data_IF_793894086380
#
_entry.id   IF_793894086380
#
_cell.length_a   1.000
_cell.length_b   1.000
_cell.length_c   1.000
_cell.angle_alpha   90.00
_cell.angle_beta   90.00
_cell.angle_gamma   90.00
#
_symmetry.space_group_name_H-M   'P 1'
#
loop_
_entity.id
_entity.type
_entity.pdbx_description
1 polymer ?
#
# COMPACT_ATOMS: atom_id res chain seq x y z
N UNK A 1 70.54 41.19 -4.29
CA UNK A 1 68.67 41.32 -4.65
C UNK A 1 67.52 39.75 -4.86
N UNK A 2 68.21 39.01 -4.83
CA UNK A 2 67.39 37.63 -4.35
C UNK A 2 66.47 37.47 -3.39
N UNK A 3 66.96 38.26 -1.91
CA UNK A 3 66.11 37.70 -0.39
C UNK A 3 64.81 38.74 -0.43
N UNK A 4 64.88 39.65 -1.24
CA UNK A 4 63.59 40.52 -0.85
C UNK A 4 62.49 40.32 -2.05
N UNK A 5 62.48 39.98 -3.21
CA UNK A 5 61.94 39.32 -4.09
C UNK A 5 60.70 38.38 -3.13
N UNK A 6 61.43 36.86 -2.51
CA UNK A 6 60.90 35.98 -1.98
C UNK A 6 60.07 36.38 -0.79
N UNK A 7 60.36 37.59 0.05
CA UNK A 7 59.79 37.76 1.21
C UNK A 7 58.05 39.06 0.47
N UNK A 8 58.32 39.41 -0.59
CA UNK A 8 57.18 40.13 -1.31
C UNK A 8 56.38 39.02 -1.97
N UNK A 9 56.77 38.04 -2.38
CA UNK A 9 55.97 37.05 -3.22
C UNK A 9 55.16 36.37 -1.79
N UNK A 10 55.59 35.83 -0.82
CA UNK A 10 54.91 35.30 0.37
C UNK A 10 54.10 36.06 0.75
N UNK A 11 54.07 37.84 0.87
CA UNK A 11 53.27 38.41 1.61
C UNK A 11 52.26 38.74 0.94
N UNK A 12 52.51 38.77 -0.47
CA UNK A 12 51.47 39.00 -1.73
C UNK A 12 50.50 37.70 -1.75
N UNK A 13 50.76 36.32 -1.79
CA UNK A 13 50.42 34.92 -1.50
C UNK A 13 49.51 35.11 -0.01
N UNK A 14 50.15 35.67 1.09
CA UNK A 14 49.33 35.22 2.07
C UNK A 14 48.22 36.88 1.94
N UNK A 15 48.41 37.93 1.65
CA UNK A 15 47.31 38.42 0.93
C UNK A 15 46.01 38.30 0.01
N UNK A 16 46.62 37.50 -0.97
CA UNK A 16 45.75 37.11 -1.55
C UNK A 16 44.11 35.71 -1.34
N UNK A 17 45.47 35.08 -0.13
CA UNK A 17 44.47 33.94 0.14
C UNK A 17 43.53 34.40 1.80
N UNK A 18 44.20 35.58 2.55
CA UNK A 18 42.88 35.94 3.02
C UNK A 18 41.95 36.89 2.41
N UNK A 19 42.16 37.31 1.19
CA UNK A 19 41.28 38.09 0.85
C UNK A 19 40.22 36.92 -0.03
N UNK A 20 40.82 35.97 -0.24
CA UNK A 20 39.68 34.41 -0.88
C UNK A 20 39.06 34.03 0.08
N UNK A 21 39.41 33.76 1.31
CA UNK A 21 39.39 33.27 2.61
C UNK A 21 38.02 34.31 2.87
N UNK A 22 38.62 35.76 3.18
CA UNK A 22 37.15 37.15 3.16
C UNK A 22 36.10 36.78 2.02
N UNK A 23 36.41 37.00 1.01
CA UNK A 23 35.40 36.76 -0.21
C UNK A 23 34.83 35.23 0.44
N UNK A 24 35.22 34.10 0.82
CA UNK A 24 34.16 33.01 0.65
C UNK A 24 33.42 33.13 1.76
N UNK A 25 34.58 34.00 2.85
CA UNK A 25 33.58 33.58 4.28
C UNK A 25 32.06 35.02 4.06
N UNK A 26 32.58 35.86 3.20
CA UNK A 26 31.40 37.06 3.01
C UNK A 26 30.21 36.18 2.02
N UNK A 27 30.75 35.63 1.11
CA UNK A 27 29.68 34.23 0.64
C UNK A 27 28.87 33.41 1.37
N UNK A 28 29.56 33.06 1.93
CA UNK A 28 28.89 31.92 2.54
C UNK A 28 27.65 32.70 4.23
N UNK A 29 28.40 33.12 4.79
CA UNK A 29 27.83 33.86 5.91
C UNK A 29 26.63 33.89 5.91
N UNK A 30 26.26 34.74 4.80
CA UNK A 30 24.60 35.42 4.29
C UNK A 30 23.77 34.09 4.24
N UNK A 31 24.33 32.81 3.32
CA UNK A 31 23.81 31.67 3.03
C UNK A 31 23.52 30.65 4.36
N UNK A 32 24.84 31.28 5.65
CA UNK A 32 24.71 30.29 6.84
C UNK A 32 23.43 31.24 7.79
N UNK A 33 23.22 31.93 7.81
CA UNK A 33 22.41 33.41 8.65
C UNK A 33 21.03 32.62 8.33
N UNK A 34 20.83 32.72 6.36
CA UNK A 34 19.60 32.64 6.02
C UNK A 34 19.24 31.24 5.83
N UNK A 35 20.42 30.12 6.20
CA UNK A 35 19.93 28.51 6.43
C UNK A 35 19.11 28.80 7.76
N UNK A 36 20.14 29.03 8.94
CA UNK A 36 19.78 29.25 10.67
C UNK A 36 18.46 30.27 10.50
N UNK A 37 17.99 30.81 10.33
CA UNK A 37 16.56 31.58 9.83
C UNK A 37 15.48 30.48 9.80
N UNK A 38 16.04 29.94 8.61
CA UNK A 38 15.32 29.17 7.81
C UNK A 38 14.16 27.82 8.71
N UNK A 39 15.92 27.22 9.27
CA UNK A 39 15.44 25.79 10.48
C UNK A 39 14.41 26.58 11.69
N UNK A 40 14.97 27.40 12.42
CA UNK A 40 14.42 28.20 13.46
C UNK A 40 12.48 28.43 12.95
N UNK A 41 12.98 29.60 11.81
CA UNK A 41 11.06 29.43 11.52
C UNK A 41 10.27 28.08 11.13
N UNK A 42 10.98 26.94 10.73
CA UNK A 42 10.66 25.63 11.05
C UNK A 42 10.46 24.79 11.60
N UNK A 43 10.93 25.17 12.60
CA UNK A 43 10.70 24.31 14.08
C UNK A 43 9.27 25.00 14.96
N UNK A 44 9.37 26.76 14.57
CA UNK A 44 7.75 27.20 15.06
C UNK A 44 6.94 26.95 14.42
N UNK A 45 7.28 26.49 13.06
CA UNK A 45 5.89 26.13 12.29
C UNK A 45 5.60 24.72 12.71
N UNK A 46 6.41 23.86 12.59
CA UNK A 46 6.15 22.20 13.04
C UNK A 46 4.98 22.58 14.44
N UNK A 47 5.37 23.41 15.35
CA UNK A 47 4.99 23.56 16.64
C UNK A 47 3.55 24.09 16.79
N UNK A 48 3.33 24.93 15.48
CA UNK A 48 2.25 25.60 15.33
C UNK A 48 1.25 25.63 14.51
N UNK A 49 1.76 25.13 13.04
CA UNK A 49 0.81 24.65 11.89
C UNK A 49 1.73 23.80 11.10
N UNK A 50 1.95 22.10 11.46
CA UNK A 50 2.53 21.51 10.72
C UNK A 50 1.99 20.86 9.41
N UNK A 51 0.98 21.62 8.97
CA UNK A 51 0.18 21.13 7.27
C UNK A 51 1.14 22.40 6.81
N UNK A 52 0.99 23.78 6.87
CA UNK A 52 1.80 24.86 6.31
C UNK A 52 3.31 24.23 6.62
N UNK A 53 3.31 23.74 7.57
CA UNK A 53 5.32 23.42 7.36
C UNK A 53 5.52 22.48 6.32
N UNK A 54 4.67 21.52 6.01
CA UNK A 54 4.76 20.70 5.09
C UNK A 54 5.02 21.34 3.19
N UNK A 55 3.69 22.14 3.36
CA UNK A 55 3.94 22.37 1.58
C UNK A 55 5.67 23.70 1.96
N UNK A 56 5.64 24.15 3.14
CA UNK A 56 7.20 24.93 3.17
C UNK A 56 8.03 24.47 2.47
N UNK A 57 8.23 23.15 3.02
CA UNK A 57 9.09 22.36 2.00
C UNK A 57 9.45 22.29 0.46
N UNK A 58 8.00 22.28 -0.06
CA UNK A 58 8.28 22.43 -1.67
C UNK A 58 9.00 23.57 -2.00
N UNK A 59 9.09 25.19 -1.46
CA UNK A 59 9.77 26.21 -2.07
C UNK A 59 11.49 26.41 -1.50
N UNK A 60 11.68 25.60 -0.96
CA UNK A 60 12.88 25.18 -0.60
C UNK A 60 13.98 24.68 -1.79
N UNK A 61 14.31 25.69 -2.47
CA UNK A 61 15.67 25.48 -3.66
C UNK A 61 16.77 24.92 -3.51
N UNK A 62 17.46 25.03 -2.29
CA UNK A 62 18.30 24.14 -2.06
C UNK A 62 17.99 23.10 -1.61
N UNK A 63 18.71 22.09 -2.01
CA UNK A 63 18.59 20.46 -1.78
C UNK A 63 18.92 20.26 -0.41
N UNK A 64 20.30 20.78 0.06
CA UNK A 64 21.26 19.93 1.15
C UNK A 64 20.39 20.59 2.60
N UNK A 65 19.31 22.01 2.76
CA UNK A 65 18.55 22.66 3.33
C UNK A 65 17.44 21.54 3.70
N UNK A 66 16.69 21.38 2.04
CA UNK A 66 15.52 20.38 2.20
C UNK A 66 15.58 18.95 2.73
N UNK A 67 17.09 18.65 2.46
CA UNK A 67 17.37 17.06 3.25
C UNK A 67 17.51 16.88 4.26
N UNK A 68 17.89 17.98 5.34
CA UNK A 68 17.62 18.50 6.76
C UNK A 68 16.79 18.88 7.44
N UNK A 69 15.84 19.28 6.93
CA UNK A 69 14.33 19.94 7.43
C UNK A 69 13.62 18.28 7.34
N UNK A 70 13.86 17.87 6.25
CA UNK A 70 13.04 16.44 5.91
C UNK A 70 13.07 15.80 7.02
N UNK A 71 14.69 15.35 7.41
CA UNK A 71 15.49 14.58 8.52
C UNK A 71 14.46 15.20 9.98
N UNK A 72 13.93 16.63 9.87
CA UNK A 72 13.41 16.66 11.47
C UNK A 72 12.36 16.50 11.05
N UNK A 73 11.71 16.84 10.43
CA UNK A 73 10.09 16.33 10.15
C UNK A 73 9.92 14.98 10.20
N UNK A 74 10.55 13.83 9.87
CA UNK A 74 10.19 12.27 9.76
C UNK A 74 11.01 12.34 11.52
N UNK A 75 11.69 12.54 12.29
CA UNK A 75 11.77 12.70 13.36
C UNK A 75 10.23 13.33 14.57
N UNK A 76 10.30 14.26 14.03
CA UNK A 76 8.96 15.01 15.03
C UNK A 76 7.55 13.96 14.65
N UNK A 77 7.15 13.45 13.20
CA UNK A 77 5.69 13.17 12.76
C UNK A 77 6.26 11.25 13.88
N UNK A 78 7.22 10.65 14.05
CA UNK A 78 7.57 9.46 14.93
C UNK A 78 7.39 10.18 16.24
N UNK A 79 7.78 11.33 16.77
CA UNK A 79 7.21 11.52 18.22
C UNK A 79 5.95 11.68 18.15
N UNK A 80 5.13 12.63 17.55
CA UNK A 80 3.86 12.76 17.68
C UNK A 80 2.97 11.74 17.34
N UNK A 81 3.07 10.46 16.51
CA UNK A 81 3.04 8.82 16.22
C UNK A 81 2.80 8.12 17.76
N UNK A 82 3.68 8.57 18.41
CA UNK A 82 4.32 7.93 19.68
C UNK A 82 2.94 8.15 20.44
N UNK A 83 2.90 9.67 20.51
CA UNK A 83 2.31 9.94 21.86
C UNK A 83 0.81 9.87 21.46
N UNK A 84 -0.08 9.86 20.13
CA UNK A 84 -1.17 8.78 19.91
C UNK A 84 -1.13 7.85 20.26
N UNK A 85 -0.05 6.85 20.07
CA UNK A 85 0.08 5.76 20.06
C UNK A 85 -0.45 5.55 21.42
N UNK A 86 0.39 6.19 22.42
CA UNK A 86 0.18 6.08 23.87
C UNK A 86 -1.34 6.34 24.40
N UNK A 87 -1.64 7.38 23.60
CA UNK A 87 -3.57 7.63 24.01
C UNK A 87 -4.36 6.98 23.22
N UNK A 88 -4.05 6.04 22.58
CA UNK A 88 -5.12 5.11 21.91
C UNK A 88 -5.07 5.53 20.89
N UNK A 89 -5.10 6.22 20.53
CA UNK A 89 -5.77 7.32 18.71
C UNK A 89 -4.80 6.85 18.30
N UNK A 90 -4.90 5.10 17.18
CA UNK A 90 -4.17 4.47 16.76
C UNK A 90 -4.35 4.83 15.15
N UNK A 91 -5.45 5.52 14.69
CA UNK A 91 -5.37 6.13 13.51
C UNK A 91 -4.83 7.29 13.19
N UNK A 92 -4.60 8.52 14.47
CA UNK A 92 -3.83 9.54 13.79
C UNK A 92 -2.40 9.08 14.76
N UNK A 93 -2.21 7.81 15.00
CA UNK A 93 -0.59 7.31 15.40
C UNK A 93 -0.07 7.09 14.14
N UNK A 94 -0.92 6.40 13.23
CA UNK A 94 -0.88 5.76 12.07
C UNK A 94 -0.64 6.88 11.28
N UNK A 95 -1.32 8.24 11.16
CA UNK A 95 -1.42 8.95 9.98
C UNK A 95 -0.19 9.76 9.99
N UNK A 96 0.26 9.93 11.18
CA UNK A 96 1.57 10.30 11.98
C UNK A 96 2.72 9.66 11.20
N UNK A 97 2.74 8.02 11.53
CA UNK A 97 3.73 7.26 11.38
C UNK A 97 4.13 7.08 9.55
N UNK A 98 3.04 6.79 8.76
CA UNK A 98 2.85 7.13 7.19
C UNK A 98 3.44 7.91 6.37
N UNK A 99 3.84 9.08 7.20
CA UNK A 99 4.98 10.00 6.30
C UNK A 99 6.40 10.12 7.00
N UNK A 100 6.46 9.24 7.61
CA UNK A 100 7.96 8.79 7.97
C UNK A 100 8.95 8.31 7.08
N UNK A 101 9.31 8.92 6.08
CA UNK A 101 9.99 8.73 5.01
C UNK A 101 11.94 8.72 5.77
N UNK A 102 11.77 8.07 7.10
CA UNK A 102 12.89 7.80 7.41
C UNK A 102 12.36 6.16 7.89
N UNK A 103 13.50 5.02 6.78
CA UNK A 103 13.11 4.00 7.00
C UNK A 103 13.61 3.35 8.83
N UNK A 104 13.89 3.62 9.67
CA UNK A 104 14.86 3.51 10.31
C UNK A 104 13.73 3.61 11.82
N UNK A 105 13.35 4.78 11.56
CA UNK A 105 12.15 5.16 12.89
C UNK A 105 10.94 4.63 12.30
N UNK A 106 10.47 4.70 10.94
CA UNK A 106 8.99 3.60 10.85
C UNK A 106 9.59 1.75 11.30
N UNK A 107 10.77 1.95 11.32
CA UNK A 107 10.89 0.18 11.37
C UNK A 107 10.99 0.25 12.98
N UNK A 108 11.52 1.06 13.54
CA UNK A 108 10.89 1.01 15.13
C UNK A 108 9.77 1.22 15.67
N UNK A 109 8.82 2.53 15.28
CA UNK A 109 7.49 2.28 15.21
C UNK A 109 6.67 0.96 15.27
N UNK A 110 7.02 0.38 14.16
CA UNK A 110 6.95 -0.82 13.39
C UNK A 110 6.88 -2.47 14.74
N UNK A 111 7.84 -2.14 14.67
CA UNK A 111 8.19 -2.96 16.21
C UNK A 111 7.35 -2.96 17.21
N UNK A 112 7.39 -1.77 18.08
CA UNK A 112 6.41 -1.60 18.71
C UNK A 112 5.03 -1.90 18.76
N UNK A 113 4.68 -1.76 17.23
CA UNK A 113 3.21 -2.73 17.20
C UNK A 113 3.18 -3.86 16.88
N UNK A 114 3.92 -4.55 16.37
CA UNK A 114 4.11 -6.44 16.64
C UNK A 114 4.59 -6.79 18.25
N UNK A 115 5.00 -6.04 19.15
CA UNK A 115 4.84 -6.40 20.62
C UNK A 115 3.62 -6.56 21.30
N UNK A 116 2.58 -4.96 21.01
CA UNK A 116 1.33 -5.43 21.27
C UNK A 116 0.53 -6.03 20.55
N UNK A 117 0.59 -6.36 19.21
CA UNK A 117 0.00 -7.82 18.50
C UNK A 117 0.05 -9.32 19.47
N UNK A 118 1.47 -9.26 20.16
CA UNK A 118 1.45 -10.50 20.39
C UNK A 118 1.45 -10.19 21.90
N UNK A 119 0.69 -9.20 22.29
CA UNK A 119 0.25 -8.97 23.93
C UNK A 119 -1.24 -9.02 23.88
N UNK A 120 -1.83 -8.76 22.72
CA UNK A 120 -3.46 -8.16 22.70
C UNK A 120 -3.91 -9.62 22.71
N UNK A 121 -5.23 -9.39 23.48
CA UNK A 121 -6.31 -10.72 23.87
C UNK A 121 -7.42 -10.59 22.69
N UNK A 122 -7.84 -9.80 22.58
CA UNK A 122 -9.16 -9.01 21.91
C UNK A 122 -8.64 -9.81 20.12
N UNK A 123 -9.80 -10.02 20.07
CA UNK A 123 -9.29 -11.12 18.29
C UNK A 123 -9.79 -10.27 17.49
N UNK A 124 -10.66 -8.93 17.34
CA UNK A 124 -10.59 -8.12 16.27
C UNK A 124 -9.40 -7.12 16.25
N UNK A 125 -8.55 -7.00 17.63
CA UNK A 125 -7.85 -5.86 17.66
C UNK A 125 -6.34 -6.41 17.26
N UNK A 126 -6.61 -8.16 17.64
CA UNK A 126 -5.36 -8.30 17.10
C UNK A 126 -5.17 -9.04 15.27
N UNK A 127 -6.81 -9.02 15.04
CA UNK A 127 -7.05 -9.32 12.93
C UNK A 127 -6.81 -7.88 12.59
N UNK A 128 -6.70 -7.05 13.14
CA UNK A 128 -6.27 -5.41 12.91
C UNK A 128 -4.68 -5.32 12.88
N UNK A 129 -3.98 -5.64 14.07
CA UNK A 129 -2.63 -5.69 14.08
C UNK A 129 -2.04 -6.83 13.22
N UNK A 130 -2.04 -7.17 13.23
CA UNK A 130 -2.58 -8.78 11.99
C UNK A 130 -2.45 -8.06 10.78
N UNK A 131 -3.64 -7.15 10.71
CA UNK A 131 -3.74 -6.38 9.28
C UNK A 131 -3.24 -5.07 9.08
N UNK A 132 -1.69 -4.71 10.00
CA UNK A 132 -0.81 -3.33 9.82
C UNK A 132 0.23 -3.73 9.66
N UNK A 133 0.48 -5.22 10.52
CA UNK A 133 1.99 -5.59 10.49
C UNK A 133 2.47 -6.06 8.80
N UNK A 134 1.43 -6.38 7.62
CA UNK A 134 1.09 -6.54 6.27
C UNK A 134 2.64 -5.52 5.60
N UNK A 135 3.25 -4.35 6.54
CA UNK A 135 3.90 -3.55 5.63
C UNK A 135 5.31 -2.97 5.92
N UNK A 136 5.89 -3.97 6.75
CA UNK A 136 6.79 -3.88 7.80
C UNK A 136 8.49 -4.35 6.79
N UNK A 137 7.90 -5.57 6.04
CA UNK A 137 8.32 -6.84 5.56
C UNK A 137 9.08 -6.36 4.40
N UNK A 138 9.65 -5.46 4.26
CA UNK A 138 10.32 -5.26 2.79
C UNK A 138 12.01 -5.30 2.53
N UNK A 139 12.54 -6.14 3.53
CA UNK A 139 13.84 -5.63 3.63
C UNK A 139 15.03 -6.38 4.39
N UNK A 140 14.06 -7.49 4.98
CA UNK A 140 14.96 -8.37 6.11
C UNK A 140 14.12 -9.42 6.32
N UNK A 141 13.79 -10.75 5.55
CA UNK A 141 14.76 -12.45 5.90
C UNK A 141 14.00 -13.28 4.61
N UNK A 142 15.43 -13.54 4.21
CA UNK A 142 14.98 -14.66 3.52
C UNK A 142 15.14 -15.83 3.84
N UNK A 143 15.16 -16.13 5.18
CA UNK A 143 15.96 -16.97 6.20
C UNK A 143 15.14 -18.08 7.67
N UNK A 144 13.76 -16.76 7.57
CA UNK A 144 13.52 -17.38 8.92
C UNK A 144 11.84 -17.81 9.02
N UNK A 145 11.18 -18.79 9.17
CA UNK A 145 10.04 -19.42 8.80
C UNK A 145 8.69 -18.14 9.44
N UNK A 146 8.69 -17.58 8.06
CA UNK A 146 7.57 -17.14 7.30
C UNK A 146 6.56 -16.37 8.10
N UNK A 147 7.04 -14.93 7.94
CA UNK A 147 6.22 -13.24 8.40
C UNK A 147 5.48 -13.24 6.57
N UNK A 148 3.89 -14.30 7.62
CA UNK A 148 2.49 -13.92 6.72
C UNK A 148 2.45 -12.56 6.52
N UNK A 149 2.01 -12.27 5.49
CA UNK A 149 1.64 -10.97 4.58
C UNK A 149 0.19 -11.10 4.27
N UNK A 150 -1.01 -10.20 5.15
CA UNK A 150 -2.11 -10.66 5.40
C UNK A 150 -2.99 -9.89 4.25
N UNK A 151 -2.93 -9.37 2.94
CA UNK A 151 -3.82 -8.74 2.25
C UNK A 151 -2.77 -9.16 0.56
N UNK A 152 -2.66 -10.43 0.35
CA UNK A 152 -2.11 -11.10 -0.62
C UNK A 152 -3.85 -11.71 -0.90
N UNK A 153 -4.55 -12.09 -2.24
CA UNK A 153 -5.09 -12.62 -3.05
C UNK A 153 -4.70 -13.86 -2.65
N UNK A 154 -4.27 -14.58 -1.80
CA UNK A 154 -4.20 -15.78 -1.55
C UNK A 154 -4.99 -16.88 -2.44
N UNK A 155 -6.15 -16.74 -2.79
CA UNK A 155 -7.37 -17.14 -3.83
C UNK A 155 -7.60 -16.00 -5.06
N UNK A 156 -7.71 -16.92 -6.02
CA UNK A 156 -8.06 -16.01 -7.10
C UNK A 156 -9.54 -17.16 -7.99
N UNK A 157 -10.48 -16.95 -8.48
CA UNK A 157 -11.71 -17.45 -9.04
C UNK A 157 -11.50 -16.79 -10.35
N UNK A 158 -11.08 -17.69 -11.20
CA UNK A 158 -11.74 -17.13 -12.89
C UNK A 158 -12.89 -18.08 -13.25
N UNK A 159 -13.24 -18.21 -14.58
CA UNK A 159 -14.18 -18.32 -15.33
C UNK A 159 -13.87 -19.96 -15.63
N UNK A 160 -14.55 -21.00 -14.86
CA UNK A 160 -14.09 -21.87 -14.70
C UNK A 160 -13.39 -22.93 -14.15
N UNK A 161 -12.04 -22.00 -13.53
CA UNK A 161 -11.14 -22.41 -12.22
C UNK A 161 -11.33 -21.48 -11.37
N UNK A 162 -9.87 -21.92 -10.45
CA UNK A 162 -9.75 -21.49 -9.27
C UNK A 162 -8.34 -21.36 -8.97
N UNK A 163 -7.46 -20.66 -8.14
CA UNK A 163 -6.49 -20.32 -8.02
C UNK A 163 -6.01 -20.49 -6.47
N UNK A 164 -5.12 -20.95 -5.93
CA UNK A 164 -4.79 -21.01 -4.45
C UNK A 164 -3.29 -20.65 -4.15
N UNK A 165 -2.71 -19.82 -3.77
CA UNK A 165 -1.21 -20.06 -3.30
C UNK A 165 -1.00 -20.39 -2.13
N UNK A 166 -0.54 -21.44 -1.92
CA UNK A 166 0.19 -22.65 -0.87
C UNK A 166 1.40 -21.73 -0.28
N UNK A 167 1.38 -22.83 1.51
CA UNK A 167 1.93 -22.15 2.10
C UNK A 167 3.74 -22.23 1.53
N UNK A 168 4.11 -22.46 0.69
CA UNK A 168 5.68 -22.69 0.24
C UNK A 168 5.58 -21.70 -1.07
N UNK A 169 4.68 -20.74 -1.38
CA UNK A 169 4.70 -20.32 -2.41
C UNK A 169 4.47 -21.17 -4.34
N UNK A 170 3.92 -21.97 -3.89
CA UNK A 170 3.36 -22.73 -5.17
C UNK A 170 1.59 -22.75 -5.34
N UNK A 171 1.37 -22.55 -6.83
CA UNK A 171 0.03 -22.33 -7.38
C UNK A 171 -0.67 -23.54 -7.33
N UNK A 172 -1.96 -23.80 -5.87
CA UNK A 172 -2.74 -24.98 -6.57
C UNK A 172 -3.56 -24.39 -7.61
N UNK A 173 -4.11 -25.59 -8.86
CA UNK A 173 -5.04 -25.01 -9.31
C UNK A 173 -6.27 -25.49 -9.67
N UNK A 174 -7.46 -25.29 -9.38
CA UNK A 174 -8.88 -26.14 -9.23
C UNK A 174 -9.34 -25.93 -10.70
N UNK A 175 -10.29 -26.83 -11.09
CA UNK A 175 -11.21 -26.57 -12.36
C UNK A 175 -10.53 -26.45 -13.82
N UNK A 176 -10.71 -26.14 -14.54
CA UNK A 176 -10.82 -26.49 -16.10
C UNK A 176 -9.29 -24.61 -16.52
N UNK A 177 -8.09 -24.65 -16.05
CA UNK A 177 -7.63 -22.94 -16.57
C UNK A 177 -7.58 -23.24 -18.06
N UNK A 178 -7.25 -22.33 -18.31
CA UNK A 178 -6.88 -21.79 -19.83
C UNK A 178 -5.67 -22.31 -20.29
N UNK A 179 -5.75 -22.86 -21.62
CA UNK A 179 -4.68 -23.54 -22.13
C UNK A 179 -3.60 -22.61 -22.09
N UNK A 180 -2.35 -23.47 -21.62
CA UNK A 180 -1.62 -23.04 -21.51
C UNK A 180 -1.09 -22.53 -20.23
N UNK A 181 -1.80 -21.57 -19.37
CA UNK A 181 -1.16 -21.03 -18.16
C UNK A 181 -0.69 -22.52 -17.34
N UNK A 182 -0.86 -23.85 -17.32
CA UNK A 182 0.13 -24.80 -16.27
C UNK A 182 1.23 -25.08 -16.97
N UNK A 183 1.97 -24.50 -18.29
CA UNK A 183 2.84 -24.64 -18.47
C UNK A 183 3.55 -23.14 -18.32
N UNK A 184 3.13 -22.14 -17.43
CA UNK A 184 4.04 -21.15 -17.22
C UNK A 184 4.02 -20.87 -16.28
N UNK A 185 3.05 -21.37 -15.27
CA UNK A 185 2.95 -21.16 -14.02
C UNK A 185 4.66 -21.45 -13.12
N UNK A 186 4.92 -22.92 -13.51
CA UNK A 186 6.09 -23.42 -12.95
C UNK A 186 7.52 -22.22 -13.14
N UNK A 187 7.45 -21.68 -14.13
CA UNK A 187 8.75 -20.56 -14.35
C UNK A 187 8.71 -18.91 -13.63
N UNK A 188 7.44 -18.90 -12.74
CA UNK A 188 7.14 -17.60 -12.22
C UNK A 188 7.96 -17.92 -10.92
N UNK A 189 8.24 -18.96 -10.61
CA UNK A 189 8.70 -18.92 -8.90
C UNK A 189 7.97 -18.77 -8.18
N UNK A 190 8.32 -18.44 -6.79
CA UNK A 190 7.66 -18.21 -5.49
C UNK A 190 6.24 -17.40 -5.88
N UNK A 191 5.44 -17.60 -5.90
CA UNK A 191 3.82 -16.75 -6.10
C UNK A 191 3.38 -16.83 -4.11
N UNK A 192 3.56 -14.66 -4.34
CA UNK A 192 2.89 -14.53 -3.11
C UNK A 192 1.28 -14.03 -3.74
N UNK A 193 0.98 -13.46 -4.21
CA UNK A 193 -0.54 -13.14 -4.41
C UNK A 193 -1.18 -13.38 -6.36
N UNK A 194 -2.37 -13.84 -6.15
CA UNK A 194 -2.93 -14.31 -7.17
C UNK A 194 -3.90 -13.49 -7.56
N UNK A 195 -4.24 -12.80 -8.59
CA UNK A 195 -6.31 -12.12 -9.45
C UNK A 195 -6.06 -13.01 -10.47
N UNK A 196 -7.29 -13.50 -10.88
CA UNK A 196 -8.03 -13.92 -11.83
C UNK A 196 -9.18 -13.24 -12.22
N UNK A 197 -9.15 -13.11 -13.87
CA UNK A 197 -10.66 -12.81 -14.44
C UNK A 197 -10.87 -13.47 -15.38
N UNK A 198 -12.58 -14.06 -15.40
CA UNK A 198 -11.95 -14.88 -16.90
C UNK A 198 -11.38 -15.79 -17.46
N UNK A 199 -10.41 -15.82 -18.70
CA UNK A 199 -9.24 -16.45 -18.66
C UNK A 199 -8.19 -15.78 -18.16
N UNK A 200 -7.93 -15.05 -17.43
CA UNK A 200 -6.70 -14.46 -17.45
C UNK A 200 -6.37 -13.56 -15.72
N UNK A 201 -5.13 -14.07 -15.35
CA UNK A 201 -4.47 -14.37 -14.14
C UNK A 201 -3.19 -13.11 -14.15
N UNK A 202 -3.45 -12.63 -13.00
CA UNK A 202 -1.97 -11.86 -12.55
C UNK A 202 -1.39 -12.31 -11.39
N UNK A 203 -0.43 -12.59 -11.61
CA UNK A 203 0.22 -12.89 -9.56
C UNK A 203 1.44 -11.81 -9.36
N UNK A 204 1.66 -11.48 -7.92
CA UNK A 204 2.97 -10.87 -7.88
C UNK A 204 3.70 -12.50 -7.07
N UNK A 205 5.27 -12.23 -8.12
CA UNK A 205 6.33 -13.61 -7.86
C UNK A 205 6.82 -12.73 -6.64
N UNK A 206 7.48 -13.39 -6.45
CA UNK A 206 8.85 -12.97 -5.71
C UNK A 206 10.51 -14.08 -5.17
N UNK A 207 11.26 -13.37 -5.78
CA UNK A 207 12.54 -13.55 -5.59
C UNK A 207 13.75 -12.88 -4.47
N UNK A 208 15.00 -13.67 -4.41
CA UNK A 208 15.92 -13.33 -3.54
C UNK A 208 16.03 -11.64 -3.98
N UNK A 209 15.80 -11.09 -5.23
CA UNK A 209 16.40 -9.52 -5.55
C UNK A 209 14.99 -8.62 -5.25
N UNK A 210 13.80 -8.92 -5.88
CA UNK A 210 12.56 -8.30 -6.02
C UNK A 210 11.58 -9.18 -5.85
N UNK A 211 10.34 -8.63 -5.58
CA UNK A 211 8.95 -8.59 -5.90
C UNK A 211 8.40 -8.16 -7.33
N UNK A 212 7.89 -8.81 -8.32
CA UNK A 212 7.12 -8.37 -9.56
C UNK A 212 5.96 -9.09 -10.00
N UNK A 213 5.11 -7.93 -10.80
CA UNK A 213 4.05 -8.49 -11.63
C UNK A 213 4.19 -9.44 -12.00
N UNK A 214 3.57 -10.49 -12.66
CA UNK A 214 3.35 -11.32 -13.53
C UNK A 214 2.29 -11.40 -14.08
N UNK A 215 1.93 -12.18 -15.38
CA UNK A 215 0.90 -12.10 -16.30
C UNK A 215 0.62 -13.29 -16.65
N UNK A 216 -0.60 -14.03 -16.93
CA UNK A 216 -0.85 -14.97 -18.08
C UNK A 216 -2.68 -14.69 -18.84
N UNK A 217 -2.67 -14.95 -19.63
CA UNK A 217 -4.26 -14.85 -20.48
C UNK A 217 -4.63 -13.60 -21.41
N UNK A 218 -5.85 -13.31 -22.05
CA UNK A 218 -5.97 -12.40 -22.75
C UNK A 218 -5.42 -11.35 -22.46
N UNK A 219 -4.78 -10.21 -23.29
CA UNK A 219 -4.65 -9.13 -23.24
C UNK A 219 -4.76 -8.46 -24.46
N UNK A 220 -5.92 -7.88 -25.12
CA UNK A 220 -6.73 -7.60 -25.81
C UNK A 220 -6.52 -5.90 -25.49
N UNK A 221 -7.30 -5.65 -24.65
CA UNK A 221 -7.08 -4.17 -24.18
C UNK A 221 -5.33 -3.76 -23.30
N UNK A 222 -4.76 -4.63 -23.62
CA UNK A 222 -3.35 -4.26 -22.67
C UNK A 222 -3.54 -4.35 -21.04
N UNK A 223 -4.40 -5.01 -20.54
CA UNK A 223 -5.11 -5.27 -19.22
C UNK A 223 -4.24 -6.35 -18.15
N UNK A 224 -3.08 -6.70 -19.22
CA UNK A 224 -1.97 -7.82 -18.53
C UNK A 224 -0.70 -7.24 -18.64
N UNK A 225 -0.24 -5.69 -18.98
CA UNK A 225 1.02 -5.17 -19.42
C UNK A 225 1.74 -4.82 -17.97
N UNK A 226 1.35 -5.40 -17.35
CA UNK A 226 2.25 -5.75 -15.83
C UNK A 226 3.43 -5.66 -15.70
N UNK A 227 4.44 -5.97 -16.55
CA UNK A 227 6.05 -6.80 -16.78
C UNK A 227 6.99 -5.77 -16.42
N UNK A 228 6.29 -4.40 -16.41
CA UNK A 228 7.56 -3.65 -15.87
C UNK A 228 7.38 -3.01 -13.99
N UNK A 229 6.27 -3.75 -13.61
CA UNK A 229 5.88 -3.69 -12.09
C UNK A 229 6.95 -4.27 -11.24
N UNK A 230 7.79 -3.62 -10.73
CA UNK A 230 8.65 -4.04 -9.66
C UNK A 230 8.04 -3.57 -8.20
N UNK A 231 8.50 -4.35 -6.94
CA UNK A 231 7.62 -4.47 -5.75
C UNK A 231 6.55 -4.28 -5.38
N UNK A 232 5.77 -5.47 -6.40
CA UNK A 232 4.53 -5.76 -6.34
C UNK A 232 4.31 -6.33 -5.50
N UNK A 233 2.85 -6.32 -4.66
CA UNK A 233 2.26 -6.49 -3.41
C UNK A 233 1.05 -7.16 -3.82
N UNK A 234 -0.12 -6.94 -4.15
CA UNK A 234 -1.46 -7.10 -4.42
C UNK A 234 -1.90 -6.89 -5.62
N UNK A 235 -2.20 -7.64 -6.82
CA UNK A 235 -2.67 -7.82 -7.72
C UNK A 235 -4.21 -7.46 -7.52
N UNK A 236 -5.24 -7.30 -8.30
CA UNK A 236 -6.46 -6.74 -8.74
C UNK A 236 -6.41 -6.71 -10.54
N UNK A 237 -7.27 -7.82 -10.75
CA UNK A 237 -7.80 -7.96 -11.88
C UNK A 237 -9.12 -7.52 -12.27
N UNK A 238 -9.77 -6.91 -13.45
CA UNK A 238 -10.56 -6.65 -14.20
C UNK A 238 -10.75 -7.61 -15.63
N UNK A 239 -12.04 -7.08 -16.07
CA UNK A 239 -12.56 -6.98 -17.39
C UNK A 239 -11.47 -6.03 -18.38
N UNK A 240 -11.11 -4.78 -17.66
CA UNK A 240 -10.75 -3.53 -18.67
C UNK A 240 -8.71 -3.51 -18.48
N UNK A 241 -8.38 -4.23 -17.03
CA UNK A 241 -7.63 -3.35 -16.30
C UNK A 241 -7.12 -4.32 -15.25
N UNK A 242 -5.68 -3.96 -14.84
CA UNK A 242 -5.13 -4.56 -13.77
C UNK A 242 -4.69 -2.99 -12.89
N UNK A 243 -4.99 -3.49 -11.50
CA UNK A 243 -4.48 -2.37 -10.91
C UNK A 243 -3.11 -3.14 -9.88
N UNK A 244 -2.24 -2.88 -9.38
CA UNK A 244 -0.86 -3.80 -8.61
C UNK A 244 -0.66 -3.14 -7.90
N UNK A 245 -1.25 -2.73 -6.28
CA UNK A 245 -0.14 -2.06 -5.36
C UNK A 245 1.39 -2.35 -4.94
N UNK A 246 2.07 -1.14 -4.81
CA UNK A 246 3.19 -1.63 -4.99
C UNK A 246 3.65 -1.17 -3.46
N UNK A 247 4.60 -1.80 -2.98
CA UNK A 247 5.28 -1.74 -1.67
C UNK A 247 5.59 -0.06 -0.90
N UNK A 248 6.33 0.32 -1.82
CA UNK A 248 6.68 2.32 -1.61
C UNK A 248 5.74 2.88 -1.52
N UNK A 249 3.84 1.96 -1.48
CA UNK A 249 2.94 2.87 -1.47
C UNK A 249 2.46 3.15 -2.72
N UNK A 250 1.32 3.33 -2.82
CA UNK A 250 0.96 4.21 -4.32
C UNK A 250 0.25 2.52 -5.17
N UNK A 251 0.01 2.30 -6.47
CA UNK A 251 -0.51 1.57 -7.56
C UNK A 251 -0.33 1.91 -9.03
N UNK A 252 0.20 0.82 -9.47
CA UNK A 252 0.22 0.68 -11.20
C UNK A 252 -0.95 0.30 -11.76
N UNK A 253 -1.31 1.19 -12.80
CA UNK A 253 -2.53 0.58 -13.51
C UNK A 253 -2.60 0.80 -14.83
N UNK A 254 -3.11 -0.14 -15.22
CA UNK A 254 -2.71 -0.97 -17.16
C UNK A 254 -3.72 0.39 -18.22
N UNK A 255 -4.46 0.69 -17.53
CA UNK A 255 -6.17 1.58 -18.36
C UNK A 255 -5.16 3.00 -18.38
N UNK A 256 -4.40 3.32 -18.39
CA UNK A 256 -3.79 4.61 -18.20
C UNK A 256 -4.11 5.91 -17.19
N UNK A 257 -5.25 5.00 -16.18
CA UNK A 257 -5.68 6.38 -15.22
C UNK A 257 -4.56 6.66 -14.26
N UNK A 258 -4.88 7.89 -13.77
CA UNK A 258 -3.69 8.54 -13.41
C UNK A 258 -3.63 7.98 -11.80
N UNK A 259 -2.80 7.51 -11.39
CA UNK A 259 -2.67 7.30 -10.22
C UNK A 259 -0.95 7.89 -9.23
N UNK A 260 -0.79 8.56 -10.48
CA UNK A 260 0.62 8.63 -9.61
C UNK A 260 0.97 9.50 -9.06
N UNK A 261 -0.22 9.88 -7.86
CA UNK A 261 -0.27 10.70 -6.70
C UNK A 261 -0.58 10.30 -5.76
N UNK A 262 -1.05 8.73 -5.63
CA UNK A 262 -2.02 7.93 -4.82
C UNK A 262 -0.80 7.31 -3.90
N UNK A 263 -1.17 7.77 -2.32
CA UNK A 263 -0.88 6.74 -0.95
C UNK A 263 -1.73 6.44 -0.98
N UNK A 264 -1.45 4.31 -1.33
CA UNK A 264 -3.11 3.87 -1.08
C UNK A 264 -1.99 2.90 -0.64
N UNK A 265 -2.59 1.94 0.71
CA UNK A 265 -2.14 0.54 0.84
C UNK A 265 -3.21 -0.94 0.74
N UNK A 266 -3.63 -0.11 -1.04
CA UNK A 266 -4.23 -1.34 -1.40
C UNK A 266 -5.30 -0.97 -2.42
N UNK A 267 -5.25 -1.25 -3.49
CA UNK A 267 -5.84 -0.82 -5.07
C UNK A 267 -6.55 -2.15 -5.54
N UNK A 268 -7.67 -2.03 -5.97
CA UNK A 268 -8.52 -2.70 -6.59
C UNK A 268 -8.91 -2.47 -8.22
N UNK A 269 -8.75 -2.95 -9.04
CA UNK A 269 -10.04 -2.81 -10.56
C UNK A 269 -11.23 -2.84 -10.29
N UNK A 270 -11.71 -2.43 -10.57
CA UNK A 270 -13.30 -2.07 -11.46
C UNK A 270 -13.68 -2.28 -13.01
N UNK A 271 -14.66 -2.11 -13.46
CA UNK A 271 -14.72 -2.79 -15.03
C UNK A 271 -14.39 -0.98 -15.42
N UNK A 272 -14.63 -0.06 -15.21
CA UNK A 272 -14.51 1.33 -15.26
C UNK A 272 -13.54 2.13 -14.68
N UNK A 273 -13.23 2.06 -13.69
CA UNK A 273 -12.73 2.49 -11.88
C UNK A 273 -11.85 1.71 -11.47
N UNK A 274 -10.67 2.85 -10.48
CA UNK A 274 -9.69 1.98 -10.03
C UNK A 274 -10.30 2.45 -8.85
N UNK A 275 -9.95 1.59 -7.80
CA UNK A 275 -10.18 1.83 -6.91
C UNK A 275 -8.63 2.13 -5.56
N UNK A 276 -8.82 2.55 -4.77
CA UNK A 276 -7.63 2.49 -3.60
C UNK A 276 -7.96 3.00 -2.30
N UNK A 277 -7.55 2.32 -1.24
CA UNK A 277 -7.78 2.69 0.21
C UNK A 277 -6.33 3.62 0.73
N UNK A 278 -6.32 4.97 1.40
CA UNK A 278 -5.52 5.37 1.53
C UNK A 278 -4.83 5.21 2.82
N UNK A 279 -3.79 5.17 3.89
CA UNK A 279 -3.52 4.98 5.15
C UNK A 279 -4.50 5.76 6.12
N UNK A 280 -5.34 6.68 5.63
CA UNK A 280 -6.24 6.82 6.71
C UNK A 280 -7.38 6.20 6.85
N UNK A 281 -7.71 5.14 6.00
CA UNK A 281 -8.55 4.45 5.76
C UNK A 281 -9.56 5.13 4.41
N UNK A 282 -9.75 5.51 4.08
CA UNK A 282 -10.35 6.92 2.54
C UNK A 282 -10.28 6.17 1.60
N UNK A 283 -11.17 5.87 0.79
CA UNK A 283 -11.15 5.63 -0.24
C UNK A 283 -11.04 6.55 -1.50
N UNK A 284 -9.79 6.15 -2.31
CA UNK A 284 -9.52 7.15 -3.89
C UNK A 284 -9.79 6.31 -4.68
N UNK A 285 -11.11 6.49 -5.73
CA UNK A 285 -11.05 6.47 -7.04
C UNK A 285 -11.14 7.22 -8.21
N UNK A 286 -10.63 6.65 -9.34
CA UNK A 286 -10.91 7.26 -10.48
C UNK A 286 -11.21 6.73 -11.59
N UNK A 287 -11.50 7.29 -12.77
CA UNK A 287 -12.46 6.76 -13.61
C UNK A 287 -14.22 6.16 -13.65
N UNK A 288 -14.67 6.95 -12.43
CA UNK A 288 -15.84 6.79 -12.04
C UNK A 288 -16.11 8.11 -10.91
N UNK A 289 -16.75 8.97 -11.34
CA UNK A 289 -16.66 10.27 -10.85
C UNK A 289 -18.28 10.08 -9.41
N UNK A 290 -19.02 9.62 -10.09
CA UNK A 290 -20.40 9.39 -9.44
C UNK A 290 -20.06 7.95 -8.15
N UNK A 291 -18.75 7.37 -8.49
CA UNK A 291 -18.66 6.68 -7.33
C UNK A 291 -18.06 6.90 -6.47
N UNK A 292 -16.76 8.05 -6.87
CA UNK A 292 -15.71 8.78 -6.21
C UNK A 292 -16.82 9.79 -5.02
N UNK A 293 -17.66 10.33 -5.63
CA UNK A 293 -18.96 10.74 -4.25
C UNK A 293 -19.02 10.19 -3.71
N UNK A 294 -19.90 9.06 -4.09
CA UNK A 294 -20.54 7.63 -3.22
C UNK A 294 -19.29 7.33 -1.86
N UNK A 295 -18.46 7.51 -2.41
CA UNK A 295 -17.89 6.70 -0.89
C UNK A 295 -16.48 8.09 -0.50
N UNK A 296 -16.49 9.33 -0.61
CA UNK A 296 -16.34 10.41 0.06
C UNK A 296 -16.20 10.00 1.37
N UNK A 297 -17.68 9.94 2.20
CA UNK A 297 -17.72 10.27 3.34
C UNK A 297 -17.07 8.96 4.48
N UNK A 298 -16.76 7.63 3.63
CA UNK A 298 -16.42 6.30 3.79
C UNK A 298 -14.76 6.79 4.41
N UNK A 299 -14.63 6.11 6.22
CA UNK A 299 -13.86 6.17 7.01
C UNK A 299 -13.70 4.85 7.40
N UNK A 300 -12.39 4.82 8.02
CA UNK A 300 -11.89 3.52 8.61
C UNK A 300 -11.77 2.30 7.65
N UNK A 301 -11.98 2.36 6.55
CA UNK A 301 -11.71 1.20 5.54
C UNK A 301 -10.59 0.51 5.90
N UNK A 302 -10.56 -1.09 5.73
CA UNK A 302 -8.82 -1.51 5.65
C UNK A 302 -9.22 -2.34 4.32
N UNK A 303 -10.08 -2.43 3.97
CA UNK A 303 -9.85 -3.76 2.81
C UNK A 303 -11.11 -3.02 1.27
N UNK A 304 -11.15 -3.29 0.44
CA UNK A 304 -11.90 -2.80 -1.02
C UNK A 304 -12.09 -4.21 -1.63
N UNK A 305 -13.04 -4.18 -2.46
CA UNK A 305 -13.24 -5.05 -3.26
C UNK A 305 -14.39 -4.62 -4.35
N UNK A 306 -13.99 -5.35 -5.73
CA UNK A 306 -14.24 -4.00 -6.79
C UNK A 306 -15.63 -5.68 -8.03
N UNK A 307 -16.83 -5.34 -7.58
CA UNK A 307 -17.60 -6.00 -8.27
C UNK A 307 -18.39 -5.44 -9.82
N UNK A 308 -17.26 -4.82 -10.71
CA UNK A 308 -17.47 -4.55 -11.70
C UNK A 308 -17.67 -3.45 -11.47
N UNK A 309 -18.89 -2.68 -11.33
CA UNK A 309 -19.44 -1.51 -11.17
C UNK A 309 -19.49 -0.66 -9.44
N UNK A 310 -19.46 -2.33 -8.80
CA UNK A 310 -19.83 -1.68 -7.35
C UNK A 310 -18.51 -1.90 -6.72
N UNK A 311 -18.23 -0.78 -5.26
CA UNK A 311 -17.11 -0.94 -4.92
C UNK A 311 -17.81 -1.24 -3.33
N UNK A 312 -16.79 -2.05 -2.87
CA UNK A 312 -17.38 -2.56 -1.24
C UNK A 312 -15.98 -2.04 -0.45
N UNK A 313 -16.22 -1.65 0.81
CA UNK A 313 -14.94 -0.90 1.85
C UNK A 313 -15.86 -2.15 2.95
N UNK A 314 -14.97 -2.50 3.76
CA UNK A 314 -15.11 -3.09 4.85
C UNK A 314 -13.76 -2.36 5.68
N UNK A 315 -14.29 -2.28 6.95
CA UNK A 315 -13.71 -1.23 7.78
C UNK A 315 -12.98 -2.07 8.99
N UNK A 316 -12.39 -1.39 9.54
CA UNK A 316 -11.50 -2.08 10.81
C UNK A 316 -12.42 -2.95 11.63
N UNK A 317 -13.71 -2.03 12.32
CA UNK A 317 -14.85 -2.59 12.99
C UNK A 317 -15.70 -3.61 12.81
N UNK A 318 -15.36 -4.51 11.23
CA UNK A 318 -15.75 -5.20 10.54
C UNK A 318 -17.58 -4.56 10.24
N UNK A 319 -17.98 -3.64 9.67
CA UNK A 319 -18.70 -3.18 9.21
C UNK A 319 -18.40 -2.95 7.65
N UNK A 320 -19.52 -3.87 6.70
CA UNK A 320 -19.50 -3.03 5.26
C UNK A 320 -19.99 -2.10 5.04
N UNK A 321 -19.14 -1.51 4.36
CA UNK A 321 -20.06 -0.28 3.04
C UNK A 321 -20.00 -0.81 1.59
N UNK A 322 -20.73 -0.17 0.86
CA UNK A 322 -21.29 -0.55 0.02
C UNK A 322 -21.98 0.66 -1.09
N UNK A 323 -21.31 0.79 -2.29
CA UNK A 323 -21.24 1.74 -3.20
C UNK A 323 -21.86 1.27 -4.66
N UNK A 324 -22.97 1.67 -5.38
CA UNK A 324 -23.22 0.74 -6.46
C UNK A 324 -23.37 -0.59 -6.50
N UNK A 325 -24.05 -1.08 -5.34
CA UNK A 325 -24.26 -2.47 -4.94
C UNK A 325 -25.49 -2.60 -5.40
N UNK A 326 -25.43 -4.15 -6.40
CA UNK A 326 -27.00 -4.76 -6.07
C UNK A 326 -27.63 -5.31 -5.17
N UNK A 327 -26.49 -5.50 -4.05
CA UNK A 327 -27.45 -5.82 -2.90
C UNK A 327 -27.81 -4.78 -1.95
N UNK A 328 -28.60 -4.87 -0.96
CA UNK A 328 -28.87 -4.07 0.20
C UNK A 328 -27.93 -5.02 1.12
N UNK A 329 -26.71 -4.59 1.59
CA UNK A 329 -25.66 -4.91 2.20
C UNK A 329 -25.08 -4.16 3.11
N UNK A 330 -25.01 -2.36 2.80
CA UNK A 330 -24.26 -1.57 3.35
C UNK A 330 -24.59 -1.37 4.84
N UNK A 331 -23.58 -1.29 5.94
CA UNK A 331 -24.03 -1.44 7.49
C UNK A 331 -23.98 -3.01 7.40
N UNK A 332 -23.93 -3.25 6.77
CA UNK A 332 -23.61 -5.25 7.74
C UNK A 332 -22.59 -4.91 8.95
N UNK A 333 -22.81 -6.05 9.87
CA UNK A 333 -21.71 -5.91 10.85
C UNK A 333 -21.30 -7.16 11.56
N UNK A 334 -20.14 -7.20 11.79
CA UNK A 334 -19.87 -8.61 12.50
C UNK A 334 -18.61 -9.16 11.05
N UNK A 335 -18.72 -8.51 10.19
CA UNK A 335 -17.75 -8.93 8.70
C UNK A 335 -16.20 -8.99 8.87
N UNK A 336 -15.49 -10.24 8.69
CA UNK A 336 -14.07 -10.21 8.75
C UNK A 336 -13.75 -10.82 7.32
N UNK A 337 -14.35 -10.67 5.94
CA UNK A 337 -13.71 -11.00 5.32
C UNK A 337 -14.55 -10.53 3.53
N UNK A 338 -14.22 -9.95 2.69
CA UNK A 338 -15.16 -9.73 1.75
C UNK A 338 -14.41 -9.93 -0.04
N UNK A 339 -14.48 -10.64 -0.56
CA UNK A 339 -14.58 -10.47 -2.17
C UNK A 339 -15.59 -10.18 -2.84
N UNK A 340 -15.41 -9.57 -3.92
CA UNK A 340 -16.55 -9.26 -5.29
C UNK A 340 -16.00 -9.70 -6.40
N UNK A 341 -17.23 -9.67 -7.67
CA UNK A 341 -16.70 -9.94 -9.16
C UNK A 341 -18.27 -9.23 -10.12
N UNK A 342 -18.14 -9.37 -10.96
CA UNK A 342 -19.04 -8.17 -11.50
C UNK A 342 -20.83 -9.05 -11.26
N UNK A 343 -22.09 -8.92 -10.72
CA UNK A 343 -22.71 -9.25 -10.15
C UNK A 343 -22.76 -10.12 -8.95
N UNK A 344 -21.74 -10.26 -8.37
CA UNK A 344 -21.66 -10.89 -7.13
C UNK A 344 -20.76 -10.75 -5.71
N UNK A 345 -21.11 -10.85 -5.21
CA UNK A 345 -20.53 -10.75 -3.91
C UNK A 345 -20.38 -11.92 -2.46
N UNK A 346 -19.58 -12.23 -1.63
CA UNK A 346 -19.31 -12.87 -1.26
C UNK A 346 -18.15 -12.20 0.23
N UNK A 347 -19.37 -12.54 1.54
CA UNK A 347 -18.75 -12.25 2.46
C UNK A 347 -18.50 -13.15 3.55
N UNK A 348 -17.66 -12.73 4.31
CA UNK A 348 -17.44 -13.88 5.41
C UNK A 348 -17.88 -13.50 7.09
N UNK A 349 -18.32 -14.04 7.79
CA UNK A 349 -19.00 -13.13 9.23
C UNK A 349 -18.10 -14.20 9.97
N UNK A 350 -17.78 -12.89 11.15
CA UNK A 350 -16.84 -13.46 12.25
C UNK A 350 -17.08 -14.84 12.91
N UNK A 351 -18.39 -15.84 12.23
CA UNK A 351 -18.18 -17.04 12.98
C UNK A 351 -17.41 -17.67 11.93
N UNK A 352 -16.85 -17.33 10.93
CA UNK A 352 -16.51 -18.11 10.16
C UNK A 352 -17.38 -18.84 9.01
N UNK A 353 -18.90 -18.05 8.88
CA UNK A 353 -19.74 -18.37 7.97
C UNK A 353 -19.51 -17.64 6.78
N UNK A 354 -19.20 -18.25 5.37
CA UNK A 354 -19.51 -17.58 3.98
C UNK A 354 -20.68 -17.21 4.15
N UNK A 355 -21.40 -15.78 3.29
CA UNK A 355 -22.58 -15.61 2.49
C UNK A 355 -22.61 -14.95 1.26
N UNK A 356 -23.14 -15.71 0.21
CA UNK A 356 -22.88 -15.34 -0.94
C UNK A 356 -24.17 -14.78 -1.61
N UNK A 357 -24.19 -13.55 -2.29
CA UNK A 357 -25.14 -12.67 -3.21
C UNK A 357 -24.70 -12.91 -4.37
N UNK A 358 -25.83 -12.83 -5.05
CA UNK A 358 -25.61 -13.16 -6.83
C UNK A 358 -25.28 -14.57 -7.09
N UNK A 359 -25.21 -15.92 -6.30
CA UNK A 359 -24.73 -17.01 -6.43
C UNK A 359 -26.22 -17.55 -6.80
N UNK A 360 -26.29 -19.11 -7.77
CA UNK A 360 -27.21 -19.76 -7.17
C UNK A 360 -27.55 -20.60 -6.44
N UNK A 361 -29.01 -21.12 -5.43
CA UNK A 361 -28.61 -21.45 -4.93
C UNK A 361 -28.55 -22.70 -4.04
N UNK A 362 -27.82 -23.27 -5.46
CA UNK A 362 -26.99 -24.51 -4.97
C UNK A 362 -25.85 -23.96 -4.12
N UNK A 363 -25.09 -23.13 -4.63
CA UNK A 363 -23.60 -22.23 -3.97
C UNK A 363 -24.12 -21.96 -2.25
N UNK A 364 -25.02 -21.65 -1.97
CA UNK A 364 -25.35 -21.15 -0.46
C UNK A 364 -25.75 -22.59 -0.05
N UNK A 365 -26.39 -23.54 -0.69
CA UNK A 365 -26.57 -24.88 0.17
C UNK A 365 -25.27 -25.75 0.43
N UNK A 366 -24.28 -25.10 -0.25
CA UNK A 366 -23.15 -25.99 -0.30
C UNK A 366 -21.93 -25.39 0.64
N UNK A 367 -22.31 -24.24 1.01
CA UNK A 367 -21.68 -23.31 1.88
C UNK A 367 -21.88 -23.43 3.15
N UNK A 368 -23.54 -23.61 3.61
CA UNK A 368 -23.75 -24.10 4.71
C UNK A 368 -23.36 -25.44 5.46
N UNK A 369 -22.63 -25.94 4.89
CA UNK A 369 -22.43 -27.47 5.51
C UNK A 369 -20.69 -27.30 5.57
N UNK A 370 -20.22 -26.14 5.66
CA UNK A 370 -18.84 -25.70 5.98
C UNK A 370 -19.11 -24.82 7.32
N UNK A 371 -17.77 -24.65 7.55
CA UNK A 371 -17.77 -23.98 9.30
C UNK A 371 -16.09 -23.45 9.51
N UNK A 372 -16.37 -22.54 10.06
CA UNK A 372 -14.54 -21.88 10.76
C UNK A 372 -13.81 -21.66 9.37
N UNK A 373 -14.91 -20.97 8.14
CA UNK A 373 -13.88 -20.33 7.15
C UNK A 373 -12.94 -19.18 7.52
N UNK A 374 -11.72 -19.10 7.07
CA UNK A 374 -10.88 -17.77 7.19
C UNK A 374 -10.29 -17.13 6.03
N UNK A 375 -11.38 -17.40 4.56
CA UNK A 375 -11.39 -16.57 3.65
C UNK A 375 -12.46 -17.11 2.33
N UNK A 376 -12.46 -15.82 1.86
CA UNK A 376 -13.25 -16.02 0.76
C UNK A 376 -13.40 -15.35 -0.56
N UNK A 377 -13.60 -15.81 -1.72
CA UNK A 377 -12.94 -15.41 -3.33
C UNK A 377 -14.38 -15.76 -4.10
N UNK A 378 -14.70 -14.54 -4.52
CA UNK A 378 -15.74 -14.46 -5.79
C UNK A 378 -15.30 -14.52 -6.77
N UNK A 379 -15.79 -15.45 -7.98
CA UNK A 379 -15.67 -15.14 -9.12
C UNK A 379 -17.28 -14.90 -9.45
N UNK A 380 -17.08 -15.05 -11.06
CA UNK A 380 -18.13 -14.54 -11.77
C UNK A 380 -19.31 -16.09 -11.83
N UNK A 381 -19.02 -16.89 -12.31
CA UNK A 381 -19.11 -18.90 -12.08
C UNK A 381 -19.48 -19.31 -10.92
N UNK A 382 -18.11 -19.25 -9.73
CA UNK A 382 -17.49 -20.23 -8.92
C UNK A 382 -17.25 -19.18 -7.50
N UNK A 383 -17.28 -20.20 -6.86
CA UNK A 383 -16.38 -19.34 -5.58
C UNK A 383 -15.35 -20.23 -4.50
N UNK A 384 -14.65 -19.68 -4.11
CA UNK A 384 -13.71 -20.58 -3.94
C UNK A 384 -13.55 -20.01 -2.27
N UNK A 385 -13.60 -20.66 -1.48
CA UNK A 385 -13.35 -20.64 0.01
C UNK A 385 -12.35 -21.15 1.14
N UNK A 386 -11.61 -20.67 1.93
CA UNK A 386 -10.49 -21.02 2.56
C UNK A 386 -10.75 -21.34 4.12
#
# INVERSE_FOLDING_TARGET
MLGFKKKTIVVISALLLLFFLAGTLAVLYPIYQKSKSAFASFDALLESDPETAFTYMDDIKFITIRTKLSKRLHAYRYKVAKEYWAAGRYTEAFESASFIGNVDLLRDFQNEVIQMYLAEQDAMTKTFLRRYLIHSEYQKTANETDPYIPYRPLGAVGQGFALSVQPDGTLAVYGEPPEGLLDVIPHWGTVAAVSAFEHSVVATTISEKEARAVAFGQNDRLQLAVGSVNRAVSPSLSETHSAVTIASGGCFVTNQQSTARWAVSLAVAGNNYTAGVNWYGRPLVTGNETLAELVQDWTEIVLLAAGGDALYGLTVNGVLHAAQSLFDVDGMAGIVDVSAAPGKLMVLDQNGKAIPFGYAPSVSEALEKLSDLAAVYAGVDGVLVR
#
